data_IF_918944300905
#
_entry.id   IF_918944300905
#
_cell.length_a   1.000
_cell.length_b   1.000
_cell.length_c   1.000
_cell.angle_alpha   90.00
_cell.angle_beta   90.00
_cell.angle_gamma   90.00
#
_symmetry.space_group_name_H-M   'P 1'
#
loop_
_entity.id
_entity.type
_entity.pdbx_description
1 polymer ?
#
# COMPACT_ATOMS: atom_id res chain seq x y z
N UNK A 1 -65.16 17.90 39.09
CA UNK A 1 -64.45 17.22 39.42
C UNK A 1 -63.75 15.96 38.12
N UNK A 2 -64.62 16.38 36.90
CA UNK A 2 -64.68 15.70 35.95
C UNK A 2 -64.10 15.78 34.87
N UNK A 3 -63.62 16.75 34.64
CA UNK A 3 -63.20 17.10 33.01
C UNK A 3 -61.69 16.71 32.94
N UNK A 4 -60.84 16.71 33.92
CA UNK A 4 -59.88 16.14 34.09
C UNK A 4 -58.96 14.95 33.45
N UNK A 5 -59.90 13.97 33.49
CA UNK A 5 -59.42 12.46 33.33
C UNK A 5 -60.09 12.93 31.84
N UNK A 6 -60.69 13.06 30.75
CA UNK A 6 -61.26 12.82 29.49
C UNK A 6 -60.08 13.73 28.83
N UNK A 7 -59.56 14.83 29.38
CA UNK A 7 -58.17 15.36 28.52
C UNK A 7 -57.36 14.39 28.91
N UNK A 8 -56.62 13.89 29.92
CA UNK A 8 -56.07 13.10 29.89
C UNK A 8 -55.54 11.78 29.04
N UNK A 9 -56.65 11.12 29.09
CA UNK A 9 -57.25 9.85 28.28
C UNK A 9 -56.70 10.69 26.90
N UNK A 10 -56.99 11.77 26.39
CA UNK A 10 -57.03 11.89 24.63
C UNK A 10 -56.09 12.22 24.34
N UNK A 11 -54.97 12.95 25.57
CA UNK A 11 -53.37 13.40 25.22
C UNK A 11 -52.94 12.07 25.74
N UNK A 12 -53.05 10.95 26.37
CA UNK A 12 -52.18 9.40 25.95
C UNK A 12 -52.85 8.93 24.59
N UNK A 13 -53.95 9.07 24.21
CA UNK A 13 -53.76 8.65 22.60
C UNK A 13 -53.38 9.13 21.53
N UNK A 14 -53.60 10.19 21.38
CA UNK A 14 -52.23 11.22 20.67
C UNK A 14 -51.08 10.79 21.16
N UNK A 15 -50.53 10.54 21.95
CA UNK A 15 -48.90 10.61 22.30
C UNK A 15 -49.15 9.27 21.90
N UNK A 16 -49.65 8.18 22.05
CA UNK A 16 -49.66 7.00 21.84
C UNK A 16 -49.82 6.40 19.56
N UNK A 17 -50.38 7.04 19.34
CA UNK A 17 -50.62 7.42 18.15
C UNK A 17 -49.16 7.83 16.94
N UNK A 18 -48.33 8.67 17.64
CA UNK A 18 -47.39 9.73 17.41
C UNK A 18 -46.14 8.78 17.33
N UNK A 19 -46.04 7.89 19.03
CA UNK A 19 -44.99 7.07 18.77
C UNK A 19 -45.21 5.88 18.16
N UNK A 20 -46.38 5.30 18.16
CA UNK A 20 -46.85 4.27 16.80
C UNK A 20 -45.98 4.50 15.41
N UNK A 21 -46.17 5.79 14.94
CA UNK A 21 -45.92 5.87 13.63
C UNK A 21 -44.15 6.15 13.60
N UNK A 22 -44.04 7.27 14.62
CA UNK A 22 -42.44 7.31 14.72
C UNK A 22 -41.84 5.93 15.16
N UNK A 23 -42.51 5.27 15.89
CA UNK A 23 -41.69 3.65 16.10
C UNK A 23 -41.77 2.88 14.32
N UNK A 24 -42.80 2.99 13.98
CA UNK A 24 -42.73 2.00 12.75
C UNK A 24 -41.93 2.26 11.72
N UNK A 25 -41.83 3.72 11.35
CA UNK A 25 -41.05 4.33 11.07
C UNK A 25 -39.30 4.07 11.24
N UNK A 26 -39.06 4.42 12.01
CA UNK A 26 -37.86 3.99 12.96
C UNK A 26 -37.28 2.73 12.80
N UNK A 27 -38.39 1.32 12.65
CA UNK A 27 -38.67 -0.02 12.65
C UNK A 27 -38.07 -0.34 10.97
N UNK A 28 -38.98 0.80 10.08
CA UNK A 28 -39.29 0.19 8.65
C UNK A 28 -37.21 0.61 7.83
N UNK A 29 -36.70 1.89 8.47
CA UNK A 29 -35.23 1.86 8.48
C UNK A 29 -34.37 1.01 8.53
N UNK A 30 -34.41 0.17 9.91
CA UNK A 30 -33.66 -0.77 10.53
C UNK A 30 -33.46 -2.02 9.53
N UNK A 31 -35.16 -2.36 9.26
CA UNK A 31 -35.10 -3.39 8.30
C UNK A 31 -34.27 -2.87 7.03
N UNK A 32 -34.82 -2.05 6.45
CA UNK A 32 -33.97 -1.73 4.79
C UNK A 32 -32.25 -2.02 5.31
N UNK A 33 -32.06 -1.18 6.34
CA UNK A 33 -30.38 -1.34 7.11
C UNK A 33 -29.89 -3.18 6.88
N UNK A 34 -30.54 -3.60 7.78
CA UNK A 34 -30.63 -4.75 8.45
C UNK A 34 -30.49 -5.87 7.20
N UNK A 35 -31.37 -5.12 6.30
CA UNK A 35 -31.90 -6.08 4.48
C UNK A 35 -30.50 -5.69 3.99
N UNK A 36 -29.91 -4.93 3.73
CA UNK A 36 -28.85 -4.31 3.09
C UNK A 36 -27.27 -4.69 3.49
N UNK A 37 -27.09 -4.73 4.75
CA UNK A 37 -25.96 -5.16 5.44
C UNK A 37 -26.14 -6.87 5.03
N UNK A 38 -27.24 -7.47 5.04
CA UNK A 38 -27.30 -9.11 4.84
C UNK A 38 -27.23 -9.06 3.42
N UNK A 39 -27.17 -8.25 2.20
CA UNK A 39 -26.94 -8.46 1.02
C UNK A 39 -25.65 -8.34 0.75
N UNK A 40 -24.96 -7.19 1.47
CA UNK A 40 -24.05 -6.92 1.01
C UNK A 40 -22.47 -7.81 1.97
N UNK A 41 -23.33 -8.44 2.66
CA UNK A 41 -22.09 -9.35 3.91
C UNK A 41 -22.02 -10.36 3.25
N UNK A 42 -23.80 -11.32 2.70
CA UNK A 42 -23.79 -12.20 2.46
C UNK A 42 -23.83 -12.58 1.06
N UNK A 43 -24.40 -12.15 -0.06
CA UNK A 43 -24.52 -12.15 -1.22
C UNK A 43 -23.39 -11.70 -1.99
N UNK A 44 -22.73 -11.31 -1.54
CA UNK A 44 -21.69 -9.88 -2.34
C UNK A 44 -20.22 -9.79 -1.52
N UNK A 45 -19.91 -10.86 -0.31
CA UNK A 45 -18.82 -11.36 0.37
C UNK A 45 -17.71 -11.20 -0.63
N UNK A 46 -17.64 -12.55 -1.63
CA UNK A 46 -16.43 -12.84 -2.38
C UNK A 46 -15.89 -11.83 -3.24
N UNK A 47 -17.32 -10.95 -4.01
CA UNK A 47 -16.67 -9.45 -4.51
C UNK A 47 -15.38 -8.40 -3.50
N UNK A 48 -16.24 -8.29 -2.40
CA UNK A 48 -15.64 -7.59 -1.70
C UNK A 48 -14.60 -7.84 -1.25
N UNK A 49 -14.25 -9.23 -0.25
CA UNK A 49 -13.08 -10.13 -0.45
C UNK A 49 -12.29 -9.30 -1.39
N UNK A 50 -12.55 -10.07 -2.89
CA UNK A 50 -11.60 -9.95 -3.69
C UNK A 50 -11.05 -8.40 -3.74
N UNK A 51 -11.70 -7.64 -3.55
CA UNK A 51 -11.51 -6.24 -3.81
C UNK A 51 -10.78 -5.47 -2.64
N UNK A 52 -11.18 -6.14 -1.49
CA UNK A 52 -9.77 -5.39 -0.19
C UNK A 52 -8.67 -6.47 -0.41
N UNK A 53 -8.59 -8.06 -0.77
CA UNK A 53 -7.33 -8.23 -1.22
C UNK A 53 -6.46 -7.75 -2.07
N UNK A 54 -7.18 -7.88 -3.41
CA UNK A 54 -6.49 -6.68 -3.95
C UNK A 54 -5.78 -5.50 -3.66
N UNK A 55 -6.26 -4.27 -2.63
CA UNK A 55 -5.91 -3.24 -2.27
C UNK A 55 -5.08 -3.62 -1.28
N UNK A 56 -4.55 -4.80 -0.61
CA UNK A 56 -4.03 -5.30 0.24
C UNK A 56 -2.65 -6.07 0.18
N UNK A 57 -2.53 -6.90 -0.92
CA UNK A 57 -1.90 -7.63 -2.01
C UNK A 57 -1.17 -6.24 -2.71
N UNK A 58 0.19 -6.17 -2.41
CA UNK A 58 0.92 -6.01 -3.86
C UNK A 58 1.89 -6.77 -4.13
N UNK A 59 1.63 -7.17 -5.32
CA UNK A 59 2.47 -8.51 -6.11
C UNK A 59 3.57 -7.50 -6.41
N UNK A 60 4.80 -8.18 -6.32
CA UNK A 60 6.34 -7.94 -6.91
C UNK A 60 6.36 -8.88 -7.85
N UNK A 61 6.80 -8.21 -8.89
CA UNK A 61 7.55 -9.16 -9.81
C UNK A 61 9.22 -9.66 -9.47
N UNK A 62 9.00 -10.85 -9.13
CA UNK A 62 10.18 -11.57 -9.31
C UNK A 62 10.67 -12.00 -10.56
N UNK A 63 11.92 -11.19 -11.43
CA UNK A 63 12.43 -12.06 -12.87
C UNK A 63 12.94 -13.22 -12.55
N UNK A 64 12.92 -14.37 -13.04
CA UNK A 64 13.12 -15.14 -13.19
C UNK A 64 14.85 -15.56 -13.69
N UNK A 65 15.67 -16.07 -12.68
CA UNK A 65 16.58 -16.29 -13.41
C UNK A 65 17.05 -16.90 -14.68
N UNK A 66 17.95 -16.12 -14.94
CA UNK A 66 18.43 -16.91 -17.05
C UNK A 66 18.65 -17.75 -16.86
N UNK A 67 18.95 -19.00 -17.46
CA UNK A 67 20.13 -19.75 -18.06
C UNK A 67 21.23 -19.46 -18.16
N UNK A 68 22.39 -20.54 -18.05
CA UNK A 68 23.89 -19.75 -18.35
C UNK A 68 24.25 -19.83 -19.76
N UNK A 69 24.47 -19.16 -20.68
CA UNK A 69 25.03 -19.73 -21.84
C UNK A 69 27.05 -19.69 -22.00
N UNK A 70 26.82 -21.33 -22.20
CA UNK A 70 28.32 -21.91 -22.07
C UNK A 70 28.68 -21.99 -23.50
N UNK A 71 30.23 -22.12 -23.85
CA UNK A 71 30.90 -22.53 -24.96
C UNK A 71 30.54 -23.90 -25.22
N UNK A 72 31.28 -24.68 -26.48
CA UNK A 72 31.22 -26.07 -26.72
C UNK A 72 32.41 -26.88 -25.91
N UNK A 73 33.30 -26.05 -24.54
CA UNK A 73 34.22 -26.57 -23.63
C UNK A 73 33.50 -26.37 -22.30
N UNK A 74 32.44 -25.86 -22.10
CA UNK A 74 31.66 -25.54 -21.09
C UNK A 74 32.10 -24.48 -20.18
N UNK A 75 32.99 -23.20 -21.02
CA UNK A 75 33.20 -22.15 -20.38
C UNK A 75 31.89 -21.39 -20.24
N UNK A 76 32.02 -20.32 -18.89
CA UNK A 76 30.68 -19.37 -19.07
C UNK A 76 30.74 -18.19 -20.34
N UNK A 77 30.22 -18.21 -21.07
CA UNK A 77 30.04 -16.98 -21.84
C UNK A 77 29.47 -16.01 -21.59
N UNK A 78 27.70 -16.02 -21.20
CA UNK A 78 27.25 -15.35 -20.13
C UNK A 78 26.70 -15.74 -18.76
N UNK A 79 27.05 -15.27 -18.04
CA UNK A 79 26.59 -15.74 -16.40
C UNK A 79 25.82 -14.86 -15.84
N UNK A 80 25.33 -15.06 -14.64
CA UNK A 80 24.21 -14.68 -13.98
C UNK A 80 25.15 -13.79 -12.53
N UNK A 81 25.25 -13.43 -12.37
CA UNK A 81 25.62 -12.09 -11.12
C UNK A 81 25.18 -11.78 -9.94
N UNK A 82 25.25 -11.88 -8.54
CA UNK A 82 24.42 -10.68 -7.83
C UNK A 82 24.76 -9.23 -7.83
N UNK A 83 24.06 -8.51 -8.03
CA UNK A 83 23.74 -7.34 -8.11
C UNK A 83 23.16 -6.59 -6.63
N UNK A 84 23.30 -5.81 -6.27
CA UNK A 84 23.33 -4.81 -5.25
C UNK A 84 22.87 -4.07 -5.56
N UNK A 85 21.12 -3.74 -5.22
CA UNK A 85 20.25 -3.00 -5.59
C UNK A 85 19.75 -1.76 -4.58
N UNK A 86 19.35 -0.90 -4.54
CA UNK A 86 18.71 0.48 -3.99
C UNK A 86 17.49 0.89 -4.22
N UNK A 87 16.66 0.53 -3.57
CA UNK A 87 14.90 0.73 -4.25
C UNK A 87 14.53 1.59 -2.90
N UNK A 88 13.92 2.45 -3.16
CA UNK A 88 13.09 3.24 -2.26
C UNK A 88 11.27 3.20 -3.15
N UNK A 89 10.77 3.69 -2.03
CA UNK A 89 9.31 3.29 -2.26
C UNK A 89 8.83 4.93 -1.66
N UNK A 90 8.40 5.58 -2.75
CA UNK A 90 8.36 7.46 -2.13
C UNK A 90 6.84 7.50 -1.34
N UNK A 91 6.18 6.74 -0.95
CA UNK A 91 4.76 6.86 -0.09
C UNK A 91 4.93 6.16 1.15
N UNK A 92 6.01 5.74 1.46
CA UNK A 92 7.01 5.23 2.61
C UNK A 92 7.62 5.91 3.58
N UNK A 93 8.09 7.49 2.48
CA UNK A 93 8.87 8.20 2.98
C UNK A 93 8.53 9.16 3.49
N UNK A 94 8.84 9.71 4.47
CA UNK A 94 8.16 11.07 5.28
C UNK A 94 8.52 12.41 4.73
N UNK A 95 9.48 12.50 4.78
CA UNK A 95 10.64 13.45 3.85
C UNK A 95 12.14 13.14 3.30
N UNK A 96 10.86 12.63 1.44
CA UNK A 96 11.84 12.31 0.37
C UNK A 96 13.02 13.24 0.25
N UNK A 97 13.31 14.67 0.62
CA UNK A 97 14.66 15.60 0.40
C UNK A 97 15.71 14.84 1.63
N UNK A 98 15.24 14.93 2.56
CA UNK A 98 15.90 14.36 3.27
C UNK A 98 16.69 13.08 3.03
N UNK A 99 15.81 11.68 3.11
CA UNK A 99 16.70 10.53 2.67
C UNK A 99 17.19 10.49 1.29
N UNK A 100 17.07 11.82 0.48
CA UNK A 100 17.96 10.83 -0.59
C UNK A 100 19.20 12.00 -0.66
N UNK A 101 19.15 13.30 0.49
CA UNK A 101 20.40 13.79 0.50
C UNK A 101 21.41 13.01 1.67
N UNK A 102 20.52 12.40 2.64
CA UNK A 102 21.08 11.21 3.33
C UNK A 102 21.75 9.71 2.52
N UNK A 103 21.29 9.78 1.34
CA UNK A 103 21.58 8.18 0.63
C UNK A 103 22.63 9.00 -0.42
N UNK A 104 22.32 10.07 -0.39
CA UNK A 104 23.74 11.03 -1.91
C UNK A 104 25.05 10.53 -0.82
N UNK A 105 24.87 11.59 0.00
CA UNK A 105 26.33 11.17 1.72
C UNK A 105 26.62 9.73 1.66
N UNK A 106 25.92 9.31 1.81
CA UNK A 106 26.58 7.49 2.08
C UNK A 106 27.20 6.82 1.13
N UNK A 107 26.56 7.27 -0.46
CA UNK A 107 26.92 6.46 -1.01
C UNK A 107 27.83 7.52 -2.07
N UNK A 108 28.35 8.35 -1.74
CA UNK A 108 28.68 9.58 -2.56
C UNK A 108 28.46 9.74 -3.82
N UNK A 109 27.11 10.00 -3.98
CA UNK A 109 26.52 9.76 -5.01
C UNK A 109 27.03 11.41 -5.87
N UNK A 110 26.86 11.42 -7.59
CA UNK A 110 27.54 13.09 -7.90
C UNK A 110 26.63 13.34 -7.85
N UNK A 111 26.46 14.89 -8.33
CA UNK A 111 25.36 15.55 -8.46
C UNK A 111 24.10 15.47 -9.49
N UNK A 112 24.97 14.86 -10.90
CA UNK A 112 24.17 14.19 -12.01
C UNK A 112 23.30 13.22 -11.67
N UNK A 113 23.51 12.45 -10.82
CA UNK A 113 22.47 11.19 -10.50
C UNK A 113 21.66 11.66 -9.49
N UNK A 114 21.69 12.09 -8.43
CA UNK A 114 21.11 13.04 -7.64
C UNK A 114 20.35 13.95 -8.33
N UNK A 115 20.27 14.72 -9.48
CA UNK A 115 19.29 15.36 -10.25
C UNK A 115 18.83 14.16 -10.98
N UNK A 116 18.89 13.22 -11.59
CA UNK A 116 18.11 12.23 -12.15
C UNK A 116 17.34 11.52 -10.92
N UNK A 117 17.59 11.21 -9.81
CA UNK A 117 16.55 10.63 -9.13
C UNK A 117 15.58 11.27 -8.81
N UNK A 118 15.66 12.93 -8.62
CA UNK A 118 14.89 13.60 -8.15
C UNK A 118 14.13 13.54 -9.50
N UNK A 119 14.77 13.68 -10.85
CA UNK A 119 13.67 13.41 -11.69
C UNK A 119 12.68 12.22 -12.31
N UNK A 120 13.47 11.49 -12.08
CA UNK A 120 12.92 10.03 -12.16
C UNK A 120 11.71 9.94 -10.84
N UNK A 121 11.52 10.44 -10.01
CA UNK A 121 10.46 10.29 -8.87
C UNK A 121 9.38 11.18 -9.28
N UNK A 122 9.60 12.61 -9.96
CA UNK A 122 8.14 12.83 -10.56
C UNK A 122 7.77 12.21 -11.58
N UNK A 123 8.55 11.26 -12.22
CA UNK A 123 7.73 10.90 -13.59
C UNK A 123 6.97 9.23 -12.93
N UNK A 124 7.23 8.83 -11.69
CA UNK A 124 6.70 7.37 -10.96
C UNK A 124 5.38 8.13 -10.51
N UNK A 125 4.64 6.96 -10.12
CA UNK A 125 3.57 6.91 -8.95
C UNK A 125 3.92 6.91 -7.80
N UNK A 126 3.19 7.17 -6.85
CA UNK A 126 3.84 7.37 -5.29
C UNK A 126 4.28 5.83 -4.85
N UNK A 127 3.15 4.96 -5.02
CA UNK A 127 3.40 3.58 -4.85
C UNK A 127 4.43 2.42 -5.65
N UNK A 128 5.06 3.17 -6.55
CA UNK A 128 5.76 2.58 -7.58
C UNK A 128 7.55 2.76 -6.65
N UNK A 129 7.99 1.48 -7.07
CA UNK A 129 9.25 1.35 -6.95
C UNK A 129 10.32 2.48 -7.41
N UNK A 130 10.99 3.13 -6.58
CA UNK A 130 12.11 4.34 -7.83
C UNK A 130 13.45 3.00 -6.93
N UNK A 131 14.06 2.98 -8.27
CA UNK A 131 15.56 2.60 -8.29
C UNK A 131 16.42 3.66 -8.52
N UNK A 132 17.98 3.64 -7.51
CA UNK A 132 18.45 5.06 -6.55
C UNK A 132 19.61 3.92 -7.79
N UNK A 133 19.75 2.92 -7.40
CA UNK A 133 21.05 2.75 -8.04
C UNK A 133 20.98 0.93 -8.44
N UNK A 134 21.41 0.56 -9.72
CA UNK A 134 21.00 -0.68 -10.10
C UNK A 134 22.08 -1.83 -9.66
N UNK A 135 23.70 -1.15 -9.42
CA UNK A 135 24.60 -2.17 -9.21
C UNK A 135 25.39 -1.20 -8.24
N UNK A 136 25.37 -1.81 -7.08
CA UNK A 136 26.16 -0.90 -5.92
C UNK A 136 27.35 -2.21 -5.44
N UNK A 137 28.70 -1.37 -4.89
CA UNK A 137 29.58 -2.02 -4.64
C UNK A 137 29.08 -2.61 -3.13
N UNK A 138 29.36 -3.56 -2.75
CA UNK A 138 29.44 -4.69 -1.31
C UNK A 138 29.36 -3.43 -0.26
N UNK A 139 30.81 -2.88 -0.58
CA UNK A 139 30.69 -1.73 0.68
C UNK A 139 29.84 -0.55 0.92
N UNK A 140 29.40 -0.20 -0.21
CA UNK A 140 28.41 0.95 -0.45
C UNK A 140 26.96 0.35 0.19
N UNK A 141 26.58 -0.88 -0.56
CA UNK A 141 25.15 -1.60 0.14
C UNK A 141 25.47 -1.97 1.75
N UNK A 142 26.22 -2.60 1.78
CA UNK A 142 26.63 -2.92 3.61
C UNK A 142 26.38 -1.00 4.46
N UNK A 143 27.33 -0.33 3.97
CA UNK A 143 26.62 0.84 4.54
C UNK A 143 25.41 1.78 4.46
N UNK A 144 24.70 1.00 3.98
CA UNK A 144 23.35 1.95 3.77
C UNK A 144 22.35 0.53 4.48
N UNK A 145 22.98 -0.63 4.87
CA UNK A 145 22.07 -1.50 5.44
C UNK A 145 22.56 -1.29 6.66
N UNK A 146 23.93 -0.66 7.17
CA UNK A 146 23.61 0.14 8.54
C UNK A 146 22.95 1.04 9.06
N UNK A 147 22.44 1.62 8.26
CA UNK A 147 21.76 3.44 8.23
C UNK A 147 19.85 2.90 8.40
N UNK A 148 19.70 2.01 8.08
CA UNK A 148 18.16 1.46 7.24
C UNK A 148 17.29 2.09 8.42
N UNK A 149 17.43 2.09 9.82
CA UNK A 149 16.93 2.52 10.93
C UNK A 149 16.29 3.82 11.01
N UNK A 150 17.26 5.15 9.97
CA UNK A 150 17.06 6.26 9.79
C UNK A 150 16.40 6.18 8.78
N UNK A 151 16.31 5.10 7.45
CA UNK A 151 16.50 5.22 6.09
C UNK A 151 14.61 4.91 5.82
N UNK A 152 13.53 5.51 6.38
CA UNK A 152 12.36 4.77 5.93
C UNK A 152 12.11 4.77 4.69
N UNK A 153 11.44 3.66 4.24
CA UNK A 153 11.06 3.27 2.82
C UNK A 153 12.27 3.14 1.78
N UNK A 154 13.57 3.17 2.55
CA UNK A 154 14.35 2.41 1.39
C UNK A 154 14.33 0.91 1.87
N UNK A 155 14.74 -0.11 0.98
CA UNK A 155 15.43 -0.99 0.83
C UNK A 155 16.00 -1.67 -0.15
N UNK A 156 16.95 -1.73 0.29
CA UNK A 156 18.00 -2.80 -0.19
C UNK A 156 17.73 -4.04 -0.68
N UNK A 157 17.66 -4.13 -2.27
CA UNK A 157 17.81 -5.58 -2.62
C UNK A 157 18.83 -6.32 -3.66
N UNK A 158 18.76 -7.87 -2.90
CA UNK A 158 20.01 -8.19 -4.20
C UNK A 158 19.04 -9.06 -5.16
N UNK A 159 19.32 -8.20 -6.32
CA UNK A 159 19.17 -8.66 -7.46
C UNK A 159 19.88 -9.57 -8.26
N UNK A 160 19.49 -10.21 -9.47
CA UNK A 160 20.10 -11.26 -10.29
C UNK A 160 20.54 -10.52 -11.51
N UNK A 161 21.93 -9.81 -11.88
CA UNK A 161 22.47 -9.15 -13.62
C UNK A 161 23.10 -10.07 -14.01
N UNK A 162 22.98 -9.84 -15.11
CA UNK A 162 23.68 -10.37 -16.34
C UNK A 162 24.73 -10.16 -16.73
N UNK A 163 26.14 -10.74 -16.65
CA UNK A 163 27.41 -10.39 -17.17
C UNK A 163 27.45 -11.17 -18.64
N UNK A 164 28.21 -10.39 -19.73
CA UNK A 164 28.10 -10.92 -21.18
C UNK A 164 30.11 -10.73 -20.69
#
# INVERSE_FOLDING_TARGET
MISSSSENVTKLNSINRRMFITGSLKFMIMIGLVSRLFFLQVKENKKYLTLSDKNRIREWKLAPVRGEFLDYFGDVIAGNFEAYQLHIIPEQVEDFRYVIYRIKDLLELSDREFRKILKKKNEIKPWETLIVSDNLDWDKFSKINNHLYDLNGVKPVISISRNY
#
